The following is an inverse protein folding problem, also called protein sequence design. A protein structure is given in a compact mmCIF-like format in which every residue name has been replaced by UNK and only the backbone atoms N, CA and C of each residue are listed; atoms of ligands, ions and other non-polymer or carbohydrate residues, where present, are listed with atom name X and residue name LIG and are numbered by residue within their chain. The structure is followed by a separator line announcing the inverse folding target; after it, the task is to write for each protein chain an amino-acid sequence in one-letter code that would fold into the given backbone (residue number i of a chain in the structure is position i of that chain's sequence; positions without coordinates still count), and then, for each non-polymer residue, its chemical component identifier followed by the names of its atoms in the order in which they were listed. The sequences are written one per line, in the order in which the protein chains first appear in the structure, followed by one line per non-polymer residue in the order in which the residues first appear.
data_IF_575198975116
#
_entry.id   IF_575198975116
#
_cell.length_a   1.000
_cell.length_b   1.000
_cell.length_c   1.000
_cell.angle_alpha   90.00
_cell.angle_beta   90.00
_cell.angle_gamma   90.00
#
_symmetry.space_group_name_H-M   'P 1'
#
loop_
_entity.id
_entity.type
_entity.pdbx_description
1 polymer ?
#
# COMPACT_ATOMS: atom_id res chain seq x y z
N UNK A 1 63.76 -14.20 -17.49
CA UNK A 1 62.74 -13.91 -18.23
C UNK A 1 61.91 -15.21 -18.34
N UNK A 2 60.70 -15.26 -18.41
CA UNK A 2 59.94 -16.13 -18.32
C UNK A 2 59.80 -17.91 -17.93
N UNK A 3 58.84 -17.90 -16.97
CA UNK A 3 58.59 -19.13 -16.62
C UNK A 3 56.80 -19.15 -17.33
N UNK A 4 56.27 -20.10 -16.84
CA UNK A 4 56.15 -21.18 -16.36
C UNK A 4 55.20 -21.99 -17.16
N UNK A 5 54.45 -23.08 -16.57
CA UNK A 5 53.17 -23.88 -16.77
C UNK A 5 53.09 -25.40 -16.92
N UNK A 6 51.91 -25.82 -15.30
CA UNK A 6 50.98 -26.75 -16.14
C UNK A 6 51.59 -28.30 -16.46
N UNK A 7 51.55 -28.93 -15.50
CA UNK A 7 51.74 -30.36 -15.75
C UNK A 7 51.36 -31.33 -14.34
N UNK A 8 51.44 -31.23 -13.32
CA UNK A 8 51.99 -31.98 -12.23
C UNK A 8 50.52 -32.00 -11.48
N UNK A 9 50.01 -31.27 -10.80
CA UNK A 9 48.61 -30.64 -9.84
C UNK A 9 47.39 -31.49 -9.94
N UNK A 10 46.97 -32.23 -10.58
CA UNK A 10 45.89 -32.67 -11.01
C UNK A 10 45.81 -34.37 -10.40
N UNK A 11 45.77 -34.42 -9.38
CA UNK A 11 45.36 -36.21 -8.99
C UNK A 11 44.81 -35.58 -7.07
N UNK A 12 43.69 -35.19 -7.09
CA UNK A 12 42.69 -36.23 -6.99
C UNK A 12 42.57 -36.96 -5.75
N UNK A 13 42.05 -36.92 -5.11
CA UNK A 13 40.91 -37.88 -3.93
C UNK A 13 41.45 -37.67 -2.30
N UNK A 14 40.74 -36.93 -1.71
CA UNK A 14 39.93 -36.48 0.09
C UNK A 14 38.81 -36.09 0.30
N UNK A 15 37.86 -37.42 0.05
CA UNK A 15 36.97 -38.33 1.29
C UNK A 15 36.57 -36.76 1.62
N UNK A 16 34.81 -36.80 1.19
CA UNK A 16 33.45 -36.86 1.66
C UNK A 16 32.73 -37.80 2.51
N UNK A 17 33.41 -37.56 4.12
CA UNK A 17 32.32 -38.69 4.95
C UNK A 17 32.74 -38.20 6.33
N UNK A 18 33.08 -36.82 7.08
CA UNK A 18 33.32 -36.86 8.18
C UNK A 18 32.59 -35.51 8.68
N UNK A 19 31.43 -35.18 8.07
CA UNK A 19 31.29 -33.56 8.41
C UNK A 19 29.65 -34.23 8.91
N UNK A 20 28.86 -35.09 9.22
CA UNK A 20 27.71 -35.24 9.72
C UNK A 20 27.24 -36.32 10.83
N UNK A 21 28.04 -36.34 11.33
CA UNK A 21 27.72 -36.92 13.03
C UNK A 21 28.32 -36.61 13.82
N UNK A 22 28.72 -35.31 14.08
CA UNK A 22 29.20 -34.40 15.25
C UNK A 22 27.75 -33.77 15.41
N UNK A 23 26.60 -33.41 14.62
CA UNK A 23 25.72 -32.27 15.20
C UNK A 23 24.56 -33.03 16.39
N UNK A 24 24.50 -33.54 17.14
CA UNK A 24 24.05 -33.88 17.99
C UNK A 24 24.35 -33.05 19.16
N UNK A 25 23.01 -32.67 19.84
CA UNK A 25 23.21 -31.92 21.68
C UNK A 25 22.93 -30.83 22.17
N UNK A 26 22.87 -29.59 21.25
CA UNK A 26 22.85 -28.34 22.18
C UNK A 26 22.22 -27.16 20.99
N UNK A 27 20.95 -27.89 20.80
CA UNK A 27 19.55 -26.66 20.13
C UNK A 27 18.67 -26.59 20.89
N UNK A 28 18.17 -27.40 22.18
CA UNK A 28 17.21 -26.95 22.59
C UNK A 28 16.47 -26.13 23.67
N UNK A 29 17.92 -25.47 24.42
CA UNK A 29 17.99 -25.03 25.89
C UNK A 29 18.22 -23.32 25.08
N UNK A 30 19.23 -23.01 23.81
CA UNK A 30 19.56 -21.75 23.77
C UNK A 30 18.71 -21.15 22.43
N UNK A 31 17.76 -21.52 21.86
CA UNK A 31 16.88 -21.88 21.22
C UNK A 31 15.41 -20.86 21.60
N UNK A 32 14.71 -21.67 22.33
CA UNK A 32 13.79 -20.97 23.62
C UNK A 32 14.27 -19.73 24.50
N UNK A 33 15.36 -20.11 25.33
CA UNK A 33 15.66 -18.67 25.72
C UNK A 33 16.14 -17.33 24.34
N UNK A 34 16.97 -17.55 23.02
CA UNK A 34 16.67 -16.41 22.86
C UNK A 34 15.44 -16.23 21.74
N UNK A 35 14.20 -16.82 21.56
CA UNK A 35 12.73 -17.09 20.91
C UNK A 35 12.17 -16.18 22.53
N UNK A 36 12.49 -16.67 23.79
CA UNK A 36 11.77 -15.96 25.07
C UNK A 36 12.52 -14.33 25.27
N UNK A 37 13.84 -14.62 25.04
CA UNK A 37 14.32 -12.71 25.10
C UNK A 37 13.82 -11.96 24.01
N UNK A 38 13.94 -12.00 22.84
CA UNK A 38 12.92 -12.09 21.81
C UNK A 38 11.63 -11.28 21.90
N UNK A 39 11.01 -12.54 22.45
CA UNK A 39 9.96 -12.16 22.81
C UNK A 39 9.68 -11.49 23.69
N UNK A 40 10.29 -10.86 24.93
CA UNK A 40 10.00 -10.08 26.01
C UNK A 40 10.48 -8.82 25.28
N UNK A 41 11.86 -8.65 24.34
CA UNK A 41 11.86 -7.24 23.58
C UNK A 41 10.98 -6.99 22.72
N UNK A 42 10.14 -8.22 22.41
CA UNK A 42 8.81 -7.67 21.81
C UNK A 42 7.56 -7.71 22.51
N UNK A 43 7.98 -6.91 23.86
CA UNK A 43 6.96 -5.26 24.38
C UNK A 43 6.39 -4.76 22.90
N UNK A 44 5.93 -5.02 22.27
CA UNK A 44 5.76 -4.10 21.36
C UNK A 44 4.93 -3.01 21.91
N UNK A 45 5.23 -1.99 21.64
CA UNK A 45 4.70 -0.68 21.96
C UNK A 45 3.29 -0.65 21.40
N UNK A 46 2.23 -1.51 21.07
CA UNK A 46 1.32 -1.66 20.56
C UNK A 46 0.10 -0.57 20.83
N UNK A 47 -0.04 0.18 19.91
CA UNK A 47 -0.71 1.50 19.63
C UNK A 47 -1.95 0.81 19.75
N UNK A 48 -2.71 0.84 20.82
CA UNK A 48 -4.08 0.76 21.55
C UNK A 48 -4.71 0.69 20.23
N UNK A 49 -5.04 -1.12 20.29
CA UNK A 49 -6.06 -1.62 19.33
C UNK A 49 -7.93 -0.49 19.06
N UNK A 50 -8.19 -0.42 20.59
CA UNK A 50 -9.78 0.49 20.69
C UNK A 50 -9.09 1.69 19.96
N UNK A 51 -8.47 2.64 19.13
CA UNK A 51 -8.17 3.69 18.12
C UNK A 51 -8.61 3.01 16.92
N UNK A 52 -8.47 2.45 16.16
CA UNK A 52 -8.52 1.34 15.25
C UNK A 52 -10.23 0.85 15.20
N UNK A 53 -10.56 0.32 16.38
CA UNK A 53 -12.08 -0.07 16.34
C UNK A 53 -12.99 1.38 16.30
N UNK A 54 -12.64 2.08 16.77
CA UNK A 54 -13.05 3.24 16.84
C UNK A 54 -13.71 3.77 15.54
N UNK A 55 -12.09 4.25 15.01
CA UNK A 55 -12.41 4.76 13.67
C UNK A 55 -12.98 3.54 12.39
N UNK A 56 -13.17 2.01 12.56
CA UNK A 56 -13.62 1.05 11.83
C UNK A 56 -15.23 1.18 12.03
N UNK A 57 -15.38 1.52 13.36
CA UNK A 57 -17.02 1.83 13.53
C UNK A 57 -17.48 3.53 12.60
N UNK A 58 -16.59 4.15 12.80
CA UNK A 58 -17.45 5.49 12.29
C UNK A 58 -17.22 5.55 10.75
N UNK A 59 -16.47 4.67 10.03
CA UNK A 59 -16.32 4.41 8.87
C UNK A 59 -17.25 3.99 8.40
N UNK A 60 -17.90 2.49 9.45
CA UNK A 60 -18.84 2.00 8.79
C UNK A 60 -20.12 2.53 9.22
N UNK A 61 -20.12 3.60 10.02
CA UNK A 61 -21.84 4.60 10.02
C UNK A 61 -21.40 5.49 8.84
N UNK A 62 -20.15 6.29 8.52
CA UNK A 62 -19.96 6.42 7.33
C UNK A 62 -20.80 5.95 5.73
N UNK A 63 -20.19 4.56 5.66
CA UNK A 63 -20.98 4.10 4.58
C UNK A 63 -21.76 3.56 4.75
N UNK A 64 -22.63 3.59 5.81
CA UNK A 64 -24.80 3.31 6.43
C UNK A 64 -25.25 4.63 5.45
N UNK A 65 -24.41 5.90 6.10
CA UNK A 65 -24.89 6.79 5.68
C UNK A 65 -25.26 7.13 4.26
N UNK A 66 -24.14 6.83 3.36
CA UNK A 66 -23.90 6.83 1.81
C UNK A 66 -25.03 5.65 1.50
N UNK A 67 -25.03 4.72 1.62
CA UNK A 67 -26.53 4.20 1.67
C UNK A 67 -27.56 4.41 1.97
N UNK A 68 -27.89 4.96 2.90
CA UNK A 68 -28.93 5.79 3.12
C UNK A 68 -29.08 7.10 2.40
N UNK A 69 -28.41 7.80 2.33
CA UNK A 69 -28.28 9.17 1.13
C UNK A 69 -28.91 8.53 -0.13
N UNK A 70 -28.17 7.48 -0.71
CA UNK A 70 -28.57 6.81 -2.02
C UNK A 70 -29.65 6.58 -1.93
N UNK A 71 -30.97 5.84 -1.23
CA UNK A 71 -32.32 6.12 -1.32
C UNK A 71 -32.96 6.71 -1.24
N UNK A 72 -32.33 7.86 -0.80
CA UNK A 72 -33.30 9.38 -0.89
C UNK A 72 -32.54 10.31 -2.10
N UNK A 73 -33.97 10.25 -3.04
CA UNK A 73 -34.06 10.66 -4.39
C UNK A 73 -33.91 12.40 -4.35
N UNK A 74 -32.48 12.95 -3.72
CA UNK A 74 -32.53 14.42 -3.41
C UNK A 74 -32.32 15.38 -5.11
N UNK A 75 -32.42 14.37 -5.64
CA UNK A 75 -32.34 14.70 -7.43
C UNK A 75 -30.81 15.29 -8.07
N UNK A 76 -30.18 16.85 -8.77
CA UNK A 76 -29.63 16.89 -8.54
C UNK A 76 -28.52 16.86 -7.76
N UNK A 77 -28.73 17.13 -6.71
CA UNK A 77 -27.94 17.62 -5.01
C UNK A 77 -27.46 16.15 -4.34
N UNK A 78 -28.18 14.90 -4.79
CA UNK A 78 -27.44 13.53 -4.55
C UNK A 78 -26.07 13.40 -4.59
N UNK A 79 -25.62 14.11 -6.17
CA UNK A 79 -24.39 13.81 -6.38
C UNK A 79 -23.38 14.59 -5.67
N UNK A 80 -23.81 16.30 -5.29
CA UNK A 80 -23.17 16.97 -4.89
C UNK A 80 -22.71 16.12 -3.43
N UNK A 81 -24.34 15.91 -2.49
CA UNK A 81 -23.46 15.10 -1.07
C UNK A 81 -23.08 13.79 -1.37
N UNK A 82 -23.24 12.87 -1.94
CA UNK A 82 -22.73 11.98 -2.23
C UNK A 82 -21.09 12.35 -2.15
N UNK A 83 -20.84 12.89 -3.08
CA UNK A 83 -18.76 13.35 -2.99
C UNK A 83 -18.87 14.06 -1.77
N UNK A 84 -19.58 15.03 -1.87
CA UNK A 84 -19.20 15.48 0.11
C UNK A 84 -18.76 14.23 0.92
N UNK A 85 -19.58 13.15 0.84
CA UNK A 85 -19.60 12.14 1.82
C UNK A 85 -18.54 11.34 1.34
N UNK A 86 -17.81 10.95 0.21
CA UNK A 86 -17.28 10.10 -0.38
C UNK A 86 -15.59 10.74 0.20
N UNK A 87 -15.75 12.17 0.09
CA UNK A 87 -14.51 13.03 0.19
C UNK A 87 -13.81 13.26 2.22
N UNK A 88 -15.22 13.28 2.76
CA UNK A 88 -14.84 13.18 4.36
C UNK A 88 -14.65 11.75 4.94
N UNK A 89 -15.06 10.87 4.42
CA UNK A 89 -14.63 9.07 3.94
C UNK A 89 -12.83 8.93 3.88
N UNK A 90 -12.81 9.70 3.08
CA UNK A 90 -11.48 9.46 2.50
C UNK A 90 -10.30 10.08 3.39
N UNK A 91 -11.13 11.15 3.76
CA UNK A 91 -10.18 12.08 5.02
C UNK A 91 -9.43 11.14 6.17
N UNK A 92 -10.72 10.10 7.11
CA UNK A 92 -10.71 9.61 7.70
C UNK A 92 -9.82 8.37 7.50
N UNK A 93 -10.28 7.82 6.45
CA UNK A 93 -8.81 6.73 5.97
C UNK A 93 -7.99 7.05 6.10
N UNK A 94 -7.19 8.32 5.57
CA UNK A 94 -6.11 8.75 4.98
C UNK A 94 -5.26 8.96 6.59
N UNK A 95 -6.43 9.54 7.59
CA UNK A 95 -5.51 10.10 8.64
C UNK A 95 -5.54 9.09 9.47
N UNK A 96 -6.23 7.78 10.02
CA UNK A 96 -6.09 6.98 10.89
C UNK A 96 -5.86 5.66 10.36
N UNK A 97 -6.34 5.24 8.90
CA UNK A 97 -6.19 3.98 8.65
C UNK A 97 -4.40 3.69 7.82
N UNK A 98 -4.27 5.04 6.79
CA UNK A 98 -3.02 5.21 6.92
C UNK A 98 -1.91 5.49 7.79
N UNK A 99 -2.33 6.05 9.14
CA UNK A 99 -1.24 5.99 10.25
C UNK A 99 -0.55 7.71 9.94
N UNK A 100 -1.25 8.53 8.98
CA UNK A 100 -0.65 9.57 8.62
C UNK A 100 -0.63 10.70 9.93
N UNK A 101 -1.31 10.24 10.98
CA UNK A 101 -1.05 11.24 12.31
C UNK A 101 0.08 11.01 13.06
N UNK A 102 0.49 9.58 12.70
CA UNK A 102 1.83 9.06 14.02
C UNK A 102 2.75 8.71 12.70
N UNK A 103 3.23 8.82 11.78
CA UNK A 103 3.96 8.64 10.94
C UNK A 103 5.03 9.85 10.34
N UNK A 104 6.19 9.82 10.27
CA UNK A 104 7.13 10.59 9.99
C UNK A 104 6.77 11.85 9.10
N UNK A 105 7.11 12.88 9.20
CA UNK A 105 6.88 14.30 8.34
C UNK A 105 7.39 13.86 6.57
N UNK A 106 8.26 12.82 6.51
CA UNK A 106 8.25 12.15 5.11
C UNK A 106 7.20 12.15 4.32
N UNK A 107 6.41 10.57 4.83
CA UNK A 107 5.09 10.60 4.55
C UNK A 107 3.80 11.47 4.19
N UNK A 108 4.18 12.57 5.19
CA UNK A 108 3.00 13.90 4.97
C UNK A 108 3.23 14.23 3.70
N UNK A 109 4.59 14.58 3.17
CA UNK A 109 5.13 15.09 1.82
C UNK A 109 4.83 14.32 0.60
N UNK A 110 4.74 13.14 1.05
CA UNK A 110 4.30 12.15 -0.15
C UNK A 110 2.44 11.97 -0.37
N UNK A 111 2.09 12.25 0.50
CA UNK A 111 0.40 12.27 0.68
C UNK A 111 0.47 13.88 -0.05
N UNK A 112 1.05 14.72 0.17
CA UNK A 112 0.37 15.99 0.03
C UNK A 112 0.65 16.31 -1.62
N UNK A 113 2.03 15.77 -2.15
CA UNK A 113 2.06 15.34 -3.36
C UNK A 113 1.23 14.41 -4.27
N UNK A 114 0.57 13.34 -3.77
CA UNK A 114 0.14 12.62 -4.28
C UNK A 114 -1.60 13.49 -4.43
N UNK A 115 -2.16 13.97 -3.53
CA UNK A 115 -3.03 14.41 -3.27
C UNK A 115 -3.53 15.92 -4.61
N UNK A 116 -2.66 16.94 -4.64
CA UNK A 116 -1.89 17.77 -5.34
C UNK A 116 -1.93 17.04 -6.63
N UNK A 117 -1.50 15.98 -6.90
CA UNK A 117 -1.29 15.18 -8.70
C UNK A 117 -2.64 14.97 -8.80
N UNK A 118 -3.30 14.69 -7.96
CA UNK A 118 -4.63 13.63 -7.79
C UNK A 118 -5.85 15.22 -8.24
N UNK A 119 -5.81 16.40 -7.64
CA UNK A 119 -6.17 17.59 -8.09
C UNK A 119 -5.95 18.13 -9.98
N UNK A 120 -4.92 17.85 -9.75
CA UNK A 120 -4.40 18.23 -10.70
C UNK A 120 -5.07 17.27 -12.32
N UNK A 121 -5.16 16.02 -11.98
CA UNK A 121 -5.64 14.92 -13.25
C UNK A 121 -6.87 15.62 -12.72
N UNK A 122 -7.99 15.32 -11.57
CA UNK A 122 -8.93 15.97 -12.21
C UNK A 122 -9.32 16.97 -12.46
N UNK A 123 -8.77 17.92 -12.19
CA UNK A 123 -9.14 19.57 -13.22
C UNK A 123 -9.38 18.96 -14.67
N UNK A 124 -7.98 18.60 -15.26
CA UNK A 124 -7.34 18.40 -16.60
C UNK A 124 -8.79 17.24 -16.94
N UNK A 125 -9.43 16.20 -16.15
CA UNK A 125 -9.88 15.67 -16.71
C UNK A 125 -11.70 16.41 -17.33
N UNK A 126 -12.16 17.43 -15.96
CA UNK A 126 -13.00 18.34 -16.42
C UNK A 126 -12.84 19.12 -17.31
N UNK A 127 -11.73 19.82 -18.07
CA UNK A 127 -11.03 20.45 -18.92
C UNK A 127 -11.26 19.75 -20.18
N UNK A 128 -10.80 18.23 -20.17
CA UNK A 128 -11.25 17.34 -21.25
C UNK A 128 -12.35 17.18 -21.97
N UNK A 129 -13.30 16.82 -20.81
CA UNK A 129 -15.06 17.05 -20.71
C UNK A 129 -15.19 17.84 -21.49
N UNK A 130 -14.99 19.64 -20.97
CA UNK A 130 -15.86 20.60 -21.07
C UNK A 130 -15.16 20.83 -22.67
N UNK A 131 -14.14 20.56 -23.42
CA UNK A 131 -13.56 20.84 -24.85
C UNK A 131 -13.91 20.19 -25.61
N UNK A 132 -14.32 19.17 -25.54
CA UNK A 132 -14.90 18.19 -26.16
C UNK A 132 -16.63 18.20 -27.17
N UNK A 133 -17.10 19.33 -26.60
CA UNK A 133 -18.03 19.76 -27.39
C UNK A 133 -17.66 20.84 -28.64
N UNK A 134 -16.43 21.26 -28.68
CA UNK A 134 -16.06 22.35 -29.37
C UNK A 134 -15.81 22.44 -30.67
N UNK A 135 -15.67 21.23 -30.99
CA UNK A 135 -15.24 20.38 -32.06
C UNK A 135 -16.15 20.37 -33.06
N UNK A 136 -16.71 21.11 -33.90
CA UNK A 136 -17.70 20.91 -34.82
C UNK A 136 -18.10 19.60 -35.60
N UNK A 137 -19.41 18.67 -35.22
CA UNK A 137 -19.05 17.38 -36.01
C UNK A 137 -18.96 17.45 -37.29
N UNK A 138 -17.91 16.43 -37.86
CA UNK A 138 -17.62 16.28 -38.89
C UNK A 138 -18.29 16.02 -40.28
N UNK A 139 -19.34 16.94 -40.91
CA UNK A 139 -19.85 17.31 -41.94
C UNK A 139 -19.63 16.58 -43.15
N UNK A 140 -18.59 15.43 -43.17
CA UNK A 140 -18.22 14.77 -44.85
C UNK A 140 -18.33 13.13 -44.61
N UNK A 141 -19.23 12.72 -43.50
CA UNK A 141 -19.80 11.40 -43.81
C UNK A 141 -20.72 10.98 -44.88
N UNK A 142 -20.77 11.22 -45.70
CA UNK A 142 -21.68 10.24 -46.55
C UNK A 142 -21.30 8.91 -46.93
N UNK A 143 -21.76 8.06 -45.71
CA UNK A 143 -22.03 6.29 -46.04
C UNK A 143 -23.19 6.03 -47.11
N UNK A 144 -22.78 5.54 -48.32
CA UNK A 144 -24.00 5.03 -48.84
C UNK A 144 -24.66 3.41 -48.33
N UNK A 145 -25.84 3.32 -47.91
CA UNK A 145 -26.17 2.02 -47.29
C UNK A 145 -26.23 0.63 -48.14
#
# INVERSE_FOLDING_TARGET
MAGPLLAGVLRAGRRYRLVLALCRYRLDFPVSLALSVRKTLMSEHVIPVRTYYAVFAALLAFTGITVAVAFLDLGPLSTVVALSIAVLKATLVLLYFMHLRYSSKLTWIFVGTGIFWFLILIAFLFADVASRGWIPPAEGWNVPR
#
